data_IF_304715811774
#
_entry.id   IF_304715811774
#
_cell.length_a   1.000
_cell.length_b   1.000
_cell.length_c   1.000
_cell.angle_alpha   90.00
_cell.angle_beta   90.00
_cell.angle_gamma   90.00
#
_symmetry.space_group_name_H-M   'P 1'
#
loop_
_entity.id
_entity.type
_entity.pdbx_description
1 polymer ?
#
# COMPACT_ATOMS: atom_id res chain seq x y z
N UNK A 1 27.11 16.84 11.09
CA UNK A 1 26.92 15.56 10.43
C UNK A 1 25.48 15.47 9.49
N UNK A 2 26.28 14.47 8.08
CA UNK A 2 25.37 13.97 7.11
C UNK A 2 24.37 13.06 7.41
N UNK A 3 23.20 12.89 7.45
CA UNK A 3 22.49 12.23 7.86
C UNK A 3 22.80 10.44 6.88
N UNK A 4 22.99 9.82 7.33
CA UNK A 4 23.60 8.52 6.54
C UNK A 4 22.40 7.44 6.14
N UNK A 5 22.07 7.52 5.22
CA UNK A 5 20.56 6.68 4.49
C UNK A 5 20.51 5.47 5.63
N UNK A 6 19.75 5.33 6.68
CA UNK A 6 19.71 4.37 7.34
C UNK A 6 18.90 3.11 6.45
N UNK A 7 19.69 2.72 5.53
CA UNK A 7 18.94 1.53 4.41
C UNK A 7 18.83 0.22 5.56
N UNK A 8 17.36 -0.02 6.10
CA UNK A 8 17.10 -0.98 6.36
C UNK A 8 17.95 -2.18 5.41
N UNK A 9 18.87 -2.75 6.26
CA UNK A 9 18.89 -4.07 5.72
C UNK A 9 18.21 -5.16 5.52
N UNK A 10 17.76 -5.48 4.10
CA UNK A 10 16.52 -6.66 4.06
C UNK A 10 17.20 -7.91 5.58
N UNK A 11 16.32 -8.36 5.78
CA UNK A 11 16.88 -9.93 7.02
C UNK A 11 17.45 -11.10 5.94
N UNK A 12 18.27 -11.85 6.52
CA UNK A 12 18.73 -12.79 5.78
C UNK A 12 17.63 -13.62 5.22
N UNK A 13 16.31 -13.56 5.48
CA UNK A 13 15.33 -14.79 5.44
C UNK A 13 14.67 -13.97 3.97
N UNK A 14 14.01 -12.23 4.26
CA UNK A 14 14.21 -12.12 3.16
C UNK A 14 15.02 -11.81 1.80
N UNK A 15 16.04 -12.03 1.85
CA UNK A 15 17.23 -11.55 0.95
C UNK A 15 17.27 -13.30 0.12
N UNK A 16 16.73 -14.40 1.09
CA UNK A 16 16.95 -15.64 0.44
C UNK A 16 15.62 -15.96 -0.15
N UNK A 17 14.11 -14.86 0.53
CA UNK A 17 13.05 -15.16 -0.56
C UNK A 17 12.91 -14.52 -2.05
N UNK A 18 13.38 -13.11 -1.97
CA UNK A 18 13.77 -12.69 -2.93
C UNK A 18 14.85 -13.40 -3.91
N UNK A 19 16.17 -14.18 -3.67
CA UNK A 19 16.71 -14.60 -4.61
C UNK A 19 15.58 -16.00 -5.26
N UNK A 20 15.26 -16.91 -4.57
CA UNK A 20 14.43 -17.70 -4.50
C UNK A 20 12.69 -16.92 -5.74
N UNK A 21 12.84 -15.69 -5.37
CA UNK A 21 11.51 -15.24 -6.58
C UNK A 21 11.87 -15.06 -7.62
N UNK A 22 13.32 -14.65 -7.70
CA UNK A 22 14.05 -14.07 -9.07
C UNK A 22 14.60 -15.43 -9.50
N UNK A 23 14.61 -16.77 -8.95
CA UNK A 23 14.86 -17.74 -9.66
C UNK A 23 13.92 -18.45 -10.50
N UNK A 24 12.28 -18.07 -9.70
CA UNK A 24 11.32 -18.25 -10.50
C UNK A 24 10.82 -19.29 -9.45
N UNK A 25 11.03 -19.85 -8.12
CA UNK A 25 10.59 -20.80 -7.88
C UNK A 25 9.29 -20.50 -7.43
N UNK A 26 8.62 -21.83 -7.87
CA UNK A 26 6.97 -21.54 -7.16
C UNK A 26 6.66 -21.66 -5.64
N UNK A 27 7.55 -22.10 -5.06
CA UNK A 27 7.39 -22.59 -3.77
C UNK A 27 7.64 -21.52 -3.04
N UNK A 28 8.69 -20.68 -3.24
CA UNK A 28 8.71 -19.01 -3.07
C UNK A 28 7.98 -17.93 -3.15
N UNK A 29 6.67 -18.47 -4.31
CA UNK A 29 5.76 -17.17 -4.26
C UNK A 29 4.67 -18.24 -3.12
N UNK A 30 4.38 -19.05 -3.34
CA UNK A 30 3.67 -20.02 -2.23
C UNK A 30 3.88 -18.63 -0.58
N UNK A 31 5.19 -19.45 -0.54
CA UNK A 31 5.57 -18.13 0.93
C UNK A 31 5.66 -17.12 0.93
N UNK A 32 6.04 -16.23 -0.46
CA UNK A 32 5.13 -14.47 -0.49
C UNK A 32 3.93 -14.95 -0.33
N UNK A 33 3.40 -15.22 -0.72
CA UNK A 33 1.10 -15.15 -0.87
C UNK A 33 1.29 -15.03 1.03
N UNK A 34 1.53 -16.74 1.78
CA UNK A 34 1.23 -16.58 2.94
C UNK A 34 1.44 -15.20 3.99
N UNK A 35 2.81 -14.63 3.74
CA UNK A 35 3.57 -13.94 4.33
C UNK A 35 2.84 -12.55 3.87
N UNK A 36 2.48 -11.84 2.73
CA UNK A 36 2.22 -10.81 2.32
C UNK A 36 0.86 -10.79 2.28
N UNK A 37 0.26 -11.45 1.47
CA UNK A 37 -1.55 -11.51 0.94
C UNK A 37 -2.16 -10.78 1.80
N UNK A 38 -2.62 -11.24 3.42
CA UNK A 38 -3.54 -10.64 4.49
C UNK A 38 -3.18 -9.16 4.12
N UNK A 39 -1.85 -8.60 4.39
CA UNK A 39 -1.56 -7.25 4.79
C UNK A 39 -1.73 -6.22 3.15
N UNK A 40 -1.35 -7.04 2.12
CA UNK A 40 -1.56 -6.31 0.83
C UNK A 40 -3.40 -5.89 0.72
N UNK A 41 -4.04 -7.61 0.38
CA UNK A 41 -5.49 -7.16 0.76
C UNK A 41 -5.77 -6.25 1.50
N UNK A 42 -5.59 -5.97 2.67
CA UNK A 42 -6.17 -4.89 3.66
C UNK A 42 -6.16 -3.49 3.19
N UNK A 43 -4.29 -3.39 2.51
CA UNK A 43 -4.58 -2.02 1.79
C UNK A 43 -5.27 -1.56 0.89
N UNK A 44 -5.72 -3.01 -0.22
CA UNK A 44 -5.64 -2.67 -1.28
C UNK A 44 -7.60 -2.30 -1.47
N UNK A 45 -8.24 -3.09 -0.19
CA UNK A 45 -9.56 -3.45 0.43
C UNK A 45 -9.73 -1.85 1.40
N UNK A 46 -8.99 -1.27 1.68
CA UNK A 46 -9.19 0.10 2.24
C UNK A 46 -9.81 1.18 1.31
N UNK A 47 -8.65 0.92 -0.03
CA UNK A 47 -8.88 2.05 -1.48
C UNK A 47 -10.39 1.48 -1.91
N UNK A 48 -10.23 0.49 -2.18
CA UNK A 48 -11.61 0.04 -3.31
C UNK A 48 -12.70 -0.11 -2.99
N UNK A 49 -12.37 -0.74 -1.59
CA UNK A 49 -13.47 -1.14 -1.03
C UNK A 49 -14.54 -1.95 -1.00
N UNK A 50 -14.69 -2.08 -2.36
CA UNK A 50 -15.75 -3.46 -2.65
C UNK A 50 -14.64 -4.57 -2.74
N UNK A 51 -15.25 -5.81 -1.98
CA UNK A 51 -14.86 -7.17 -1.71
C UNK A 51 -14.19 -7.80 -3.20
N UNK A 52 -15.02 -7.93 -4.11
CA UNK A 52 -14.99 -8.66 -5.55
C UNK A 52 -13.77 -8.15 -6.27
N UNK A 53 -13.87 -6.89 -6.11
CA UNK A 53 -13.01 -5.92 -6.83
C UNK A 53 -11.18 -5.78 -5.72
N UNK A 54 -11.29 -5.65 -4.58
CA UNK A 54 -10.28 -5.64 -4.10
C UNK A 54 -9.77 -7.26 -4.27
N UNK A 55 -9.86 -8.64 -4.62
CA UNK A 55 -9.40 -9.40 -4.82
C UNK A 55 -8.89 -9.40 -6.27
N UNK A 56 -10.02 -9.12 -7.29
CA UNK A 56 -9.23 -8.87 -8.14
C UNK A 56 -7.59 -8.34 -8.40
N UNK A 57 -8.05 -7.13 -7.73
CA UNK A 57 -6.91 -6.02 -7.50
C UNK A 57 -5.54 -6.87 -7.01
N UNK A 58 -6.19 -7.48 -5.25
CA UNK A 58 -4.90 -8.54 -4.87
C UNK A 58 -4.16 -9.39 -6.09
N UNK A 59 -5.30 -10.34 -6.95
CA UNK A 59 -4.48 -11.27 -7.42
C UNK A 59 -3.49 -10.41 -9.12
N UNK A 60 -4.03 -9.52 -9.65
CA UNK A 60 -3.13 -8.31 -9.90
C UNK A 60 -1.96 -8.03 -9.83
N UNK A 61 -2.22 -8.09 -8.48
CA UNK A 61 -0.81 -7.21 -7.68
C UNK A 61 0.63 -8.46 -7.38
N UNK A 62 -0.43 -9.74 -7.12
CA UNK A 62 0.48 -10.65 -6.74
C UNK A 62 1.20 -11.26 -8.37
N UNK A 63 0.60 -11.04 -9.58
CA UNK A 63 1.25 -11.48 -10.87
C UNK A 63 2.31 -10.35 -11.03
N UNK A 64 1.74 -9.12 -11.01
CA UNK A 64 3.06 -7.85 -11.15
C UNK A 64 4.38 -8.10 -10.45
N UNK A 65 4.04 -7.95 -8.98
CA UNK A 65 5.40 -8.38 -8.56
C UNK A 65 6.00 -9.31 -8.59
N UNK A 66 5.33 -10.75 -9.32
CA UNK A 66 6.26 -11.75 -10.00
C UNK A 66 6.88 -11.45 -10.97
N UNK A 67 6.38 -11.15 -11.89
CA UNK A 67 6.54 -10.25 -12.80
C UNK A 67 7.76 -9.35 -13.42
N UNK A 68 7.96 -7.95 -11.28
CA UNK A 68 8.80 -7.20 -11.35
C UNK A 68 9.60 -7.52 -10.87
N UNK A 69 9.91 -8.85 -10.43
CA UNK A 69 10.92 -8.98 -9.00
C UNK A 69 11.95 -8.85 -9.23
N UNK A 70 12.42 -8.87 -10.00
CA UNK A 70 14.38 -8.59 -11.10
C UNK A 70 14.34 -7.11 -10.80
N UNK A 71 13.54 -6.25 -10.61
CA UNK A 71 13.81 -4.76 -10.32
C UNK A 71 13.38 -4.01 -9.06
N UNK A 72 13.19 -5.19 -8.11
CA UNK A 72 13.31 -4.98 -6.80
C UNK A 72 14.51 -4.76 -6.36
N UNK A 73 14.91 -3.32 -5.86
CA UNK A 73 16.33 -3.25 -5.07
C UNK A 73 16.26 -3.17 -3.88
N UNK A 74 16.92 -3.69 -3.03
CA UNK A 74 16.90 -3.93 -1.46
C UNK A 74 17.84 -2.91 -1.10
N UNK A 75 18.89 -2.15 -2.11
CA UNK A 75 19.33 -0.67 -1.37
C UNK A 75 17.76 0.55 -1.49
N UNK A 76 17.54 0.81 -2.34
CA UNK A 76 16.19 1.44 -1.76
C UNK A 76 15.17 1.29 -0.82
N UNK A 77 15.08 0.14 -0.50
CA UNK A 77 14.00 -0.36 0.94
C UNK A 77 13.81 -1.74 1.01
N UNK A 78 12.94 -1.77 1.76
CA UNK A 78 12.48 -3.38 2.42
C UNK A 78 11.23 -3.99 1.02
N UNK A 79 11.32 -4.95 1.15
CA UNK A 79 10.73 -5.83 0.14
C UNK A 79 9.32 -5.25 0.42
N UNK A 80 9.11 -5.59 1.60
CA UNK A 80 7.17 -5.15 1.93
C UNK A 80 6.92 -3.64 1.45
N UNK A 81 7.74 -2.59 1.56
CA UNK A 81 7.19 -1.30 1.03
C UNK A 81 7.18 -1.42 -0.42
N UNK A 82 8.41 -2.08 -1.09
CA UNK A 82 7.86 -1.89 -1.98
C UNK A 82 6.87 -2.53 -2.97
N UNK A 83 6.52 -3.95 -2.32
CA UNK A 83 5.05 -4.67 -3.30
C UNK A 83 4.00 -3.49 -2.33
N UNK A 84 4.02 -3.07 -1.15
CA UNK A 84 2.23 -2.49 -0.83
C UNK A 84 2.30 -1.41 -1.74
N UNK A 85 3.48 -0.78 -2.29
CA UNK A 85 3.15 0.90 -3.09
C UNK A 85 3.01 -0.12 -4.68
N UNK A 86 2.82 -1.64 -5.28
CA UNK A 86 2.67 -1.53 -6.15
C UNK A 86 1.31 -1.94 -6.37
N UNK A 87 0.76 -2.91 -4.85
CA UNK A 87 -0.72 -2.88 -4.33
C UNK A 87 -1.16 -1.86 -4.25
N UNK A 88 -1.03 -1.11 -3.96
CA UNK A 88 -1.66 0.45 -3.84
C UNK A 88 -1.90 1.42 -4.95
N UNK A 89 -0.91 1.33 -5.80
CA UNK A 89 -0.80 1.79 -7.09
C UNK A 89 -1.94 1.15 -8.13
N UNK A 90 -2.37 0.10 -7.65
CA UNK A 90 -3.05 -0.68 -9.12
C UNK A 90 -4.36 -0.35 -8.03
N UNK A 91 -4.64 -0.73 -7.07
CA UNK A 91 -5.42 -0.14 -6.28
C UNK A 91 -6.34 1.69 -6.82
N UNK A 92 -5.46 2.51 -6.05
CA UNK A 92 -5.73 3.58 -6.88
C UNK A 92 -6.00 3.75 -8.07
N UNK A 93 -5.21 2.99 -9.56
CA UNK A 93 -5.71 3.15 -10.69
C UNK A 93 -6.79 2.17 -10.83
N UNK A 94 -7.57 1.43 -10.13
CA UNK A 94 -8.71 0.80 -10.68
C UNK A 94 -9.75 2.06 -10.05
N UNK A 95 -9.88 2.26 -8.81
CA UNK A 95 -10.93 3.92 -8.55
C UNK A 95 -10.66 4.70 -9.52
N UNK A 96 -9.10 5.38 -9.72
CA UNK A 96 -9.27 6.49 -11.04
C UNK A 96 -9.99 5.99 -12.23
N UNK A 97 -9.97 5.00 -13.09
CA UNK A 97 -10.54 4.21 -14.01
C UNK A 97 -12.01 4.08 -13.84
N UNK A 98 -12.80 3.79 -12.86
CA UNK A 98 -13.78 3.54 -12.54
C UNK A 98 -14.56 4.75 -12.30
N UNK A 99 -14.18 5.80 -12.23
CA UNK A 99 -14.62 7.73 -12.23
C UNK A 99 -14.45 8.25 -13.46
N UNK A 100 -13.42 7.74 -13.87
CA UNK A 100 -13.51 8.17 -15.73
C UNK A 100 -14.65 7.72 -16.17
N UNK A 101 -14.62 6.37 -16.37
CA UNK A 101 -15.96 5.13 -17.03
C UNK A 101 -17.18 6.30 -16.76
N UNK A 102 -17.60 6.59 -15.40
CA UNK A 102 -18.59 7.34 -14.67
C UNK A 102 -19.10 9.04 -15.40
N UNK A 103 -17.53 9.28 -15.41
CA UNK A 103 -18.00 10.67 -15.86
C UNK A 103 -17.97 10.68 -17.47
N UNK A 104 -17.66 9.95 -18.14
CA UNK A 104 -17.66 9.51 -19.30
C UNK A 104 -18.97 8.96 -20.20
N UNK A 105 -19.91 8.88 -19.25
CA UNK A 105 -21.16 8.15 -18.98
C UNK A 105 -22.17 9.13 -18.33
N UNK A 106 -21.63 10.04 -17.83
CA UNK A 106 -22.58 11.00 -17.04
C UNK A 106 -22.05 12.61 -17.60
N UNK A 107 -22.07 13.04 -19.22
CA UNK A 107 -21.96 14.02 -19.74
C UNK A 107 -23.59 14.87 -19.35
N UNK A 108 -24.18 14.88 -18.19
CA UNK A 108 -25.80 15.28 -18.01
C UNK A 108 -26.67 15.61 -16.88
N UNK A 109 -25.34 14.80 -15.70
CA UNK A 109 -25.80 15.75 -14.49
C UNK A 109 -25.10 15.55 -12.99
N UNK A 110 -25.20 17.30 -13.12
CA UNK A 110 -24.44 17.45 -11.68
C UNK A 110 -24.18 17.05 -10.33
N UNK A 111 -23.91 17.41 -9.43
CA UNK A 111 -23.60 17.33 -8.36
C UNK A 111 -23.69 16.06 -7.13
N UNK A 112 -22.79 15.05 -7.57
CA UNK A 112 -22.56 13.80 -6.24
C UNK A 112 -21.32 13.29 -5.57
N UNK A 113 -20.49 14.39 -6.17
CA UNK A 113 -18.89 13.59 -6.20
C UNK A 113 -18.16 14.14 -4.50
N UNK A 114 -19.19 14.75 -4.05
CA UNK A 114 -19.05 15.04 -2.36
C UNK A 114 -19.22 14.47 -1.59
N UNK A 115 -20.78 13.47 -1.58
CA UNK A 115 -21.29 12.62 -1.21
C UNK A 115 -20.81 10.82 -0.99
N UNK A 116 -19.73 10.75 -1.77
CA UNK A 116 -19.27 9.53 -1.47
C UNK A 116 -17.88 9.03 -0.75
N UNK A 117 -17.17 10.51 0.35
CA UNK A 117 -16.01 10.15 0.80
C UNK A 117 -16.60 9.46 1.96
N UNK A 118 -18.08 9.66 2.13
CA UNK A 118 -18.38 9.07 3.75
C UNK A 118 -18.26 7.44 3.76
N UNK A 119 -16.95 7.01 4.68
CA UNK A 119 -16.98 5.66 4.52
C UNK A 119 -17.85 4.62 5.28
N UNK A 120 -18.48 3.51 4.42
CA UNK A 120 -19.44 2.57 5.13
C UNK A 120 -18.33 2.16 6.05
N UNK A 121 -19.15 1.11 7.26
CA UNK A 121 -18.44 0.76 8.32
C UNK A 121 -17.86 -0.63 7.48
N UNK A 122 -16.55 -1.09 7.03
CA UNK A 122 -15.87 -1.77 6.90
C UNK A 122 -16.58 -2.98 7.94
N UNK A 123 -17.19 -4.20 7.30
CA UNK A 123 -17.75 -5.27 7.44
C UNK A 123 -16.28 -6.59 8.37
N UNK A 124 -16.19 -6.66 9.53
CA UNK A 124 -15.18 -6.95 10.31
C UNK A 124 -14.84 -7.85 10.10
N UNK A 125 -13.59 -8.60 9.03
CA UNK A 125 -13.32 -9.57 9.31
C UNK A 125 -11.79 -9.85 10.16
N UNK A 126 -11.19 -10.88 11.08
CA UNK A 126 -10.18 -11.41 11.69
C UNK A 126 -9.04 -11.32 11.07
N UNK A 127 -8.85 -11.66 9.79
CA UNK A 127 -7.19 -11.55 9.01
C UNK A 127 -7.13 -10.45 8.56
N UNK A 128 -8.05 -9.27 8.86
CA UNK A 128 -7.68 -8.18 8.31
C UNK A 128 -7.05 -7.10 9.76
N UNK A 129 -7.39 -7.70 10.84
CA UNK A 129 -6.87 -7.42 12.37
C UNK A 129 -5.27 -6.38 12.42
N UNK A 130 -4.61 -7.41 11.99
CA UNK A 130 -3.36 -7.69 12.07
C UNK A 130 -2.52 -5.87 11.46
N UNK A 131 -2.98 -5.44 10.47
CA UNK A 131 -2.86 -4.26 9.71
C UNK A 131 -3.19 -2.55 10.64
N UNK A 132 -4.47 -3.19 10.86
CA UNK A 132 -5.35 -2.09 12.06
C UNK A 132 -4.44 -2.00 12.82
N UNK A 133 -3.77 -2.44 13.93
CA UNK A 133 -3.21 -3.19 15.21
C UNK A 133 -1.84 -2.58 14.95
N UNK A 134 -0.85 -2.96 13.83
CA UNK A 134 0.17 -2.21 13.42
C UNK A 134 -0.41 -0.90 13.16
N UNK A 135 -1.09 -0.21 12.67
CA UNK A 135 -0.79 1.01 12.12
C UNK A 135 -1.07 1.75 13.63
N UNK A 136 -2.13 1.54 14.64
CA UNK A 136 -2.40 1.96 15.94
C UNK A 136 -0.96 2.11 16.68
N UNK A 137 0.27 2.06 16.45
CA UNK A 137 1.78 1.63 17.34
C UNK A 137 2.24 2.81 16.37
N UNK A 138 1.96 3.45 15.59
CA UNK A 138 2.49 4.68 14.91
C UNK A 138 2.02 5.94 15.73
N UNK A 139 3.05 6.82 15.88
CA UNK A 139 2.46 8.28 16.68
C UNK A 139 1.63 8.91 15.64
N UNK A 140 0.53 9.50 16.27
CA UNK A 140 -0.64 10.10 15.16
C UNK A 140 -0.46 10.83 14.14
N UNK A 141 1.10 12.20 13.90
CA UNK A 141 1.64 12.35 12.39
C UNK A 141 1.75 11.55 11.51
N UNK A 142 2.65 10.33 11.72
CA UNK A 142 2.90 9.27 11.06
C UNK A 142 1.70 8.26 10.56
N UNK A 143 0.87 8.48 11.37
CA UNK A 143 -0.25 7.44 11.01
C UNK A 143 -1.23 8.13 10.20
N UNK A 144 -1.91 9.55 10.60
CA UNK A 144 -2.57 10.45 9.59
C UNK A 144 -1.62 10.55 7.92
N UNK A 145 -0.15 10.39 8.31
CA UNK A 145 0.38 10.23 6.85
C UNK A 145 0.22 8.82 5.95
N UNK A 146 0.20 8.17 6.75
CA UNK A 146 -0.47 6.92 6.13
C UNK A 146 -1.58 6.56 5.96
N UNK A 147 -2.14 6.65 6.46
CA UNK A 147 -3.96 6.92 6.52
C UNK A 147 -4.13 7.79 5.25
N UNK A 148 -3.41 8.72 4.22
CA UNK A 148 -3.67 9.35 3.96
C UNK A 148 -3.35 8.93 2.61
N UNK A 149 -1.91 8.51 2.30
CA UNK A 149 -1.36 7.80 1.29
C UNK A 149 -1.72 6.70 1.00
N UNK A 150 -2.07 5.17 2.09
CA UNK A 150 -1.85 3.83 1.83
C UNK A 150 -3.64 3.61 1.78
N UNK A 151 -4.33 4.51 2.68
CA UNK A 151 -6.09 3.92 2.48
C UNK A 151 -6.88 5.49 1.69
N UNK A 152 -6.44 6.28 1.78
CA UNK A 152 -6.89 7.64 1.29
C UNK A 152 -6.95 7.41 0.00
N UNK A 153 -5.85 6.60 -0.66
CA UNK A 153 -5.73 7.07 -2.14
C UNK A 153 -4.71 8.81 -2.38
N UNK A 154 -4.36 9.37 -1.42
CA UNK A 154 -3.71 10.50 -1.90
C UNK A 154 -2.54 10.42 -2.48
N UNK A 155 -2.33 11.21 -3.40
CA UNK A 155 -0.29 11.48 -3.77
C UNK A 155 -0.02 12.11 -3.19
N UNK A 156 1.36 12.12 -2.68
CA UNK A 156 2.49 12.64 -1.49
C UNK A 156 2.32 14.37 -1.62
N UNK A 157 2.10 14.86 -2.80
CA UNK A 157 2.08 16.03 -2.77
C UNK A 157 0.18 16.58 -2.57
N UNK A 158 -0.76 15.35 -2.90
CA UNK A 158 -1.90 16.33 -2.19
C UNK A 158 -2.34 15.92 -0.87
N UNK A 159 -1.93 14.69 -0.12
CA UNK A 159 -1.77 14.65 1.53
C UNK A 159 -0.66 15.96 1.76
N UNK A 160 0.59 16.30 1.02
CA UNK A 160 1.26 17.52 1.85
C UNK A 160 -0.10 19.06 2.08
N UNK A 161 -0.74 19.00 0.81
CA UNK A 161 -1.65 19.91 0.62
C UNK A 161 -3.00 19.84 1.63
N UNK A 162 -3.50 19.01 1.81
CA UNK A 162 -4.55 18.29 2.75
C UNK A 162 -4.39 18.45 4.47
N UNK A 163 -2.86 18.31 4.55
CA UNK A 163 -2.38 18.34 5.78
C UNK A 163 -1.38 19.32 6.32
N UNK A 164 -1.40 20.57 5.34
CA UNK A 164 -0.94 21.80 5.50
C UNK A 164 0.65 21.71 5.69
N UNK A 165 1.12 20.71 5.28
CA UNK A 165 2.47 20.63 5.60
C UNK A 165 3.23 20.70 4.14
N UNK A 166 4.50 20.96 4.29
CA UNK A 166 5.59 20.83 3.73
C UNK A 166 6.05 19.19 2.74
N UNK A 167 6.43 19.30 1.59
CA UNK A 167 6.24 17.78 0.89
C UNK A 167 7.28 17.15 1.33
N UNK A 168 8.35 17.72 1.80
CA UNK A 168 9.69 16.76 2.42
C UNK A 168 9.24 16.19 3.76
N UNK A 169 8.44 16.69 4.66
CA UNK A 169 7.80 16.55 5.66
C UNK A 169 6.77 15.14 5.48
N UNK A 170 6.16 15.31 4.77
CA UNK A 170 5.14 14.13 4.08
C UNK A 170 6.41 12.83 3.66
N UNK A 171 6.96 13.37 2.97
CA UNK A 171 8.09 12.05 2.58
C UNK A 171 9.01 11.26 3.82
N UNK A 172 9.12 12.27 4.69
CA UNK A 172 9.79 11.78 5.91
C UNK A 172 9.16 10.84 6.51
N UNK A 173 7.49 11.42 7.05
CA UNK A 173 7.04 10.71 8.09
C UNK A 173 6.09 9.51 7.54
N UNK A 174 6.21 9.72 5.97
CA UNK A 174 6.09 8.30 5.76
C UNK A 174 6.92 7.09 5.36
N UNK A 175 8.12 7.53 5.39
CA UNK A 175 9.42 6.68 5.54
C UNK A 175 9.66 6.20 6.76
N UNK A 176 9.69 7.11 7.90
CA UNK A 176 9.71 6.44 9.03
C UNK A 176 8.40 5.67 9.59
N UNK A 177 7.42 6.34 8.84
CA UNK A 177 5.93 4.88 9.41
C UNK A 177 6.12 3.90 9.20
N UNK A 178 6.64 3.79 7.84
CA UNK A 178 7.02 2.17 6.46
C UNK A 178 7.96 1.55 7.36
N UNK A 179 9.05 2.01 8.31
CA UNK A 179 10.00 1.40 8.67
C UNK A 179 9.78 0.92 10.27
N UNK A 180 8.84 1.50 10.91
CA UNK A 180 8.13 1.01 12.06
C UNK A 180 6.96 -0.34 11.58
N UNK A 181 6.46 0.37 10.77
CA UNK A 181 5.63 -0.88 10.08
C UNK A 181 6.56 -2.28 9.62
N UNK A 182 7.42 -2.30 9.05
CA UNK A 182 8.40 -3.05 8.99
C UNK A 182 8.65 -4.30 9.37
N UNK A 183 9.11 -3.36 10.77
CA UNK A 183 9.64 -4.23 12.12
C UNK A 183 8.56 -5.18 12.78
N UNK A 184 6.89 -4.43 12.27
CA UNK A 184 5.71 -4.97 13.38
C UNK A 184 5.19 -6.52 12.36
N UNK A 185 5.41 -6.71 11.09
CA UNK A 185 5.54 -7.60 10.43
C UNK A 185 6.46 -8.52 10.37
N UNK A 186 6.34 -9.49 11.74
CA UNK A 186 7.29 -10.24 11.35
C UNK A 186 6.75 -12.26 11.78
#
# INVERSE_FOLDING_TARGET
MPDEPIISIPTAAEAALVSRLRARDETAMTEFYDRYSAALYGVIQRIVKAEDEAEDVLQEALVKIWHAIESYDPSKGRLFTWVVNISRNLAIDKIRSRQHRVSSRTQGLDDSLAAQRQAAPATFRPEHIGLQEITKQLVPEQRQVIDLLYFGGFTQSEAAEELSLPLGTVKTRARTALKVLAKLIR
#
